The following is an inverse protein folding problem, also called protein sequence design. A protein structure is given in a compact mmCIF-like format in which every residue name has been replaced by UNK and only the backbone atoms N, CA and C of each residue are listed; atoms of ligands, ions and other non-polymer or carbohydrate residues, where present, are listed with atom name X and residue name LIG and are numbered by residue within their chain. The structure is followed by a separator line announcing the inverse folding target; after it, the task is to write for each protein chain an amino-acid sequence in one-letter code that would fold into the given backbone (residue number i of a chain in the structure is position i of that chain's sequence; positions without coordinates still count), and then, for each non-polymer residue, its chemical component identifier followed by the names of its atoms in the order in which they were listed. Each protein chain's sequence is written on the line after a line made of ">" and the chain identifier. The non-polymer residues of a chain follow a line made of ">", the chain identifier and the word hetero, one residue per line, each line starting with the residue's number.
data_IF_798789326939
#
_entry.id   IF_798789326939
#
_cell.length_a   1.000
_cell.length_b   1.000
_cell.length_c   1.000
_cell.angle_alpha   90.00
_cell.angle_beta   90.00
_cell.angle_gamma   90.00
#
_symmetry.space_group_name_H-M   'P 1'
#
loop_
_entity.id
_entity.type
_entity.pdbx_description
1 polymer ?
#
# COMPACT_ATOMS: atom_id res chain seq x y z
N UNK A 1 16.26 -17.72 10.48
CA UNK A 1 15.67 -16.88 11.29
C UNK A 1 14.42 -16.33 11.55
N UNK A 2 13.76 -16.62 12.23
CA UNK A 2 11.80 -16.47 12.69
C UNK A 2 11.51 -15.12 12.59
N UNK A 3 10.82 -14.84 12.30
CA UNK A 3 10.47 -13.48 12.09
C UNK A 3 8.59 -13.73 11.83
N UNK A 4 8.19 -12.24 12.40
CA UNK A 4 6.76 -12.37 12.02
C UNK A 4 6.19 -11.46 11.29
N UNK A 5 5.20 -11.80 10.54
CA UNK A 5 4.87 -11.07 9.69
C UNK A 5 3.57 -9.81 9.51
N UNK A 6 3.45 -9.12 9.51
CA UNK A 6 2.21 -8.01 9.67
C UNK A 6 1.16 -8.30 7.87
N UNK A 7 0.25 -8.97 8.39
CA UNK A 7 -0.63 -8.76 7.33
C UNK A 7 -1.64 -8.17 6.91
N UNK A 8 -2.13 -7.64 5.75
CA UNK A 8 -3.58 -6.77 5.85
C UNK A 8 -4.45 -7.93 5.72
N UNK A 9 -5.99 -7.39 5.12
CA UNK A 9 -7.15 -8.27 4.89
C UNK A 9 -6.75 -9.14 3.63
N UNK A 10 -5.49 -8.33 2.60
CA UNK A 10 -4.98 -9.29 1.40
C UNK A 10 -4.09 -10.14 1.39
N UNK A 11 -3.81 -10.51 2.32
CA UNK A 11 -2.40 -11.45 2.96
C UNK A 11 -1.43 -10.77 2.49
N UNK A 12 -1.23 -9.37 2.11
CA UNK A 12 -0.30 -8.71 1.70
C UNK A 12 0.83 -8.42 2.80
N UNK A 13 2.37 -8.11 2.84
CA UNK A 13 3.20 -8.51 3.78
C UNK A 13 3.47 -6.35 3.85
N UNK A 14 2.85 -6.27 5.13
CA UNK A 14 2.89 -4.58 5.25
C UNK A 14 4.28 -4.12 6.30
N UNK A 15 4.85 -5.54 6.87
CA UNK A 15 5.95 -5.25 7.57
C UNK A 15 5.95 -6.25 8.17
N UNK A 16 7.50 -6.59 9.19
CA UNK A 16 7.77 -7.80 9.98
C UNK A 16 8.22 -7.19 11.58
N UNK A 17 8.92 -7.97 12.19
CA UNK A 17 8.80 -8.00 13.22
C UNK A 17 9.81 -9.53 13.65
N UNK A 18 10.72 -9.36 15.27
CA UNK A 18 11.10 -10.53 15.50
C UNK A 18 10.61 -10.49 16.79
N UNK A 19 9.35 -9.96 17.36
CA UNK A 19 8.81 -10.18 18.21
C UNK A 19 7.00 -10.18 17.60
N UNK A 20 6.46 -11.08 17.88
CA UNK A 20 4.87 -11.35 17.77
C UNK A 20 4.21 -9.58 18.28
N UNK A 21 3.21 -9.03 17.31
CA UNK A 21 3.06 -7.74 17.74
C UNK A 21 1.52 -7.64 18.10
N UNK A 22 0.77 -8.93 17.15
CA UNK A 22 -0.44 -9.04 17.00
C UNK A 22 -0.46 -11.01 16.91
N UNK A 23 -1.75 -10.92 17.53
CA UNK A 23 -2.24 -12.78 17.35
C UNK A 23 -2.51 -12.97 16.05
N UNK A 24 -2.89 -12.11 14.96
CA UNK A 24 -2.73 -12.61 13.21
C UNK A 24 -1.38 -12.11 13.01
N UNK A 25 -0.73 -12.23 12.99
CA UNK A 25 0.59 -11.66 12.70
C UNK A 25 1.24 -13.53 12.27
N UNK A 26 1.93 -13.81 11.41
CA UNK A 26 2.17 -15.27 10.76
C UNK A 26 3.81 -15.05 11.06
N UNK A 27 3.91 -16.39 11.94
CA UNK A 27 5.52 -16.56 11.89
C UNK A 27 6.02 -17.17 11.13
N UNK A 28 7.39 -16.83 10.42
CA UNK A 28 7.94 -17.68 9.85
C UNK A 28 9.50 -17.89 9.70
N UNK A 29 9.89 -18.76 9.28
CA UNK A 29 11.43 -18.74 9.14
C UNK A 29 12.42 -18.58 7.65
N UNK A 30 12.67 -17.78 7.76
CA UNK A 30 13.21 -17.06 6.08
C UNK A 30 15.06 -17.22 6.92
N UNK A 31 16.14 -17.17 5.51
CA UNK A 31 17.21 -16.84 5.43
C UNK A 31 17.62 -15.73 5.73
N UNK A 32 19.05 -15.06 6.85
CA UNK A 32 19.26 -13.77 6.93
C UNK A 32 19.18 -12.96 5.47
N UNK A 33 19.39 -13.72 4.60
CA UNK A 33 19.68 -13.23 2.91
C UNK A 33 18.14 -12.22 2.02
N UNK A 34 17.02 -13.46 2.82
CA UNK A 34 15.95 -12.93 2.13
C UNK A 34 15.36 -11.71 2.19
N UNK A 35 14.79 -11.32 0.62
CA UNK A 35 14.53 -9.95 0.18
C UNK A 35 13.46 -9.38 1.28
N UNK A 36 12.71 -10.45 1.48
CA UNK A 36 11.60 -9.53 2.66
C UNK A 36 12.04 -8.85 3.75
N UNK A 37 13.20 -9.25 4.44
CA UNK A 37 13.86 -8.40 5.39
C UNK A 37 14.44 -7.01 4.51
N UNK A 38 14.88 -6.82 3.78
CA UNK A 38 14.91 -5.97 2.86
C UNK A 38 13.64 -4.76 2.35
N UNK A 39 13.17 -5.53 1.77
CA UNK A 39 11.62 -4.98 1.38
C UNK A 39 10.75 -5.98 1.34
N UNK A 40 9.72 -5.71 2.33
CA UNK A 40 8.59 -6.76 2.49
C UNK A 40 7.29 -6.12 1.98
N UNK A 41 7.70 -4.84 1.59
CA UNK A 41 6.11 -5.03 0.65
C UNK A 41 5.69 -5.33 -0.65
N UNK A 42 6.48 -6.35 -1.37
CA UNK A 42 6.74 -6.52 -2.61
C UNK A 42 6.32 -8.18 -2.24
N UNK A 43 5.87 -8.61 -1.27
CA UNK A 43 5.26 -10.26 -0.91
C UNK A 43 3.94 -10.09 -0.33
N UNK A 44 3.29 -10.86 -0.77
CA UNK A 44 2.25 -11.81 -0.10
C UNK A 44 2.13 -13.30 0.64
N UNK A 45 1.36 -13.82 1.52
CA UNK A 45 1.71 -14.48 2.00
C UNK A 45 0.51 -15.30 1.80
N UNK A 46 0.91 -16.45 0.99
CA UNK A 46 -0.37 -17.91 0.56
C UNK A 46 0.43 -18.61 0.53
N UNK A 47 -0.74 -20.06 1.19
CA UNK A 47 -0.30 -21.40 1.01
C UNK A 47 0.82 -21.76 1.88
N UNK A 48 1.22 -20.63 3.38
CA UNK A 48 1.88 -21.08 3.99
C UNK A 48 3.60 -21.18 3.65
N UNK A 49 3.40 -19.80 2.38
CA UNK A 49 4.72 -19.09 1.61
C UNK A 49 4.50 -17.69 1.33
N UNK A 50 5.79 -17.38 1.61
CA UNK A 50 6.10 -15.93 1.06
C UNK A 50 6.11 -15.81 -1.08
N UNK A 51 5.40 -15.09 -1.25
CA UNK A 51 4.97 -14.91 -2.94
C UNK A 51 5.55 -13.75 -3.02
N UNK A 52 6.19 -13.11 -4.19
CA UNK A 52 6.25 -11.85 -4.78
C UNK A 52 4.71 -11.48 -5.56
N UNK A 53 4.42 -10.74 -4.72
CA UNK A 53 3.02 -9.81 -5.37
C UNK A 53 3.69 -8.92 -6.84
N UNK A 54 4.20 -9.57 -7.53
CA UNK A 54 4.47 -8.69 -8.71
C UNK A 54 3.43 -7.70 -9.46
N UNK A 55 1.99 -8.55 -9.59
CA UNK A 55 0.86 -7.49 -10.36
C UNK A 55 0.68 -6.37 -9.29
N UNK A 56 0.32 -6.55 -7.87
CA UNK A 56 0.50 -5.46 -6.88
C UNK A 56 1.42 -4.58 -7.43
N UNK A 57 2.72 -4.81 -7.47
CA UNK A 57 3.62 -3.56 -7.86
C UNK A 57 3.52 -2.93 -8.83
N UNK A 58 3.27 -3.79 -10.13
CA UNK A 58 3.45 -2.83 -11.48
C UNK A 58 1.92 -2.19 -11.34
N UNK A 59 1.13 -2.91 -10.38
CA UNK A 59 -0.54 -1.38 -10.32
C UNK A 59 0.23 -0.51 -9.34
N UNK A 60 0.86 -0.58 -8.41
CA UNK A 60 1.33 0.83 -7.59
C UNK A 60 2.02 1.34 -8.16
N UNK A 61 2.97 0.79 -9.43
CA UNK A 61 3.87 1.96 -10.50
C UNK A 61 3.02 2.13 -11.41
N UNK A 62 1.91 2.00 -11.96
CA UNK A 62 0.91 2.22 -12.53
C UNK A 62 0.27 3.89 -12.20
N UNK A 63 -0.17 3.57 -10.70
CA UNK A 63 -0.91 4.43 -10.09
C UNK A 63 -0.35 5.96 -10.00
N UNK A 64 1.21 5.11 -9.13
CA UNK A 64 2.53 6.40 -9.55
C UNK A 64 2.48 6.81 -10.43
N UNK A 65 2.56 6.41 -11.62
CA UNK A 65 2.94 7.13 -13.01
C UNK A 65 1.55 8.12 -13.31
N UNK A 66 0.46 7.53 -13.09
CA UNK A 66 -0.95 8.22 -13.16
C UNK A 66 -1.59 9.08 -12.28
N UNK A 67 -0.41 9.40 -11.22
CA UNK A 67 -1.09 9.95 -9.91
C UNK A 67 -0.93 11.58 -10.53
N UNK A 68 -2.32 12.24 -10.38
CA UNK A 68 -2.04 13.84 -10.88
C UNK A 68 -0.94 14.37 -10.21
N UNK A 69 -0.31 15.41 -11.06
CA UNK A 69 1.04 15.91 -10.11
C UNK A 69 0.12 17.15 -9.09
N UNK A 70 1.84 17.48 -8.62
CA UNK A 70 0.41 19.19 -7.74
C UNK A 70 -0.43 20.19 -8.30
N UNK A 71 0.13 20.65 -9.41
CA UNK A 71 0.16 21.41 -10.59
C UNK A 71 -1.73 20.91 -10.85
N UNK A 72 -1.84 19.87 -11.16
CA UNK A 72 -2.95 19.19 -12.01
C UNK A 72 -4.26 19.05 -10.50
N UNK A 73 -3.61 18.40 -9.30
CA UNK A 73 -4.10 18.68 -7.99
C UNK A 73 -4.34 20.02 -7.65
N UNK A 74 -3.81 21.32 -7.88
CA UNK A 74 -4.20 22.23 -7.62
C UNK A 74 -5.13 22.97 -8.41
N UNK A 75 -5.52 22.77 -9.94
CA UNK A 75 -6.34 22.86 -10.93
C UNK A 75 -7.73 22.13 -10.41
N UNK A 76 -7.70 21.24 -10.21
CA UNK A 76 -8.43 20.35 -9.54
C UNK A 76 -9.64 20.68 -8.19
N UNK A 77 -8.36 21.65 -7.37
CA UNK A 77 -9.19 22.36 -6.03
C UNK A 77 -9.77 23.34 -6.43
N UNK A 78 -9.03 24.16 -7.53
CA UNK A 78 -9.61 25.24 -7.76
C UNK A 78 -10.51 25.50 -8.31
N UNK A 79 -10.98 24.60 -9.29
CA UNK A 79 -12.21 24.24 -10.04
C UNK A 79 -13.38 23.65 -9.43
N UNK A 80 -13.32 22.49 -8.39
CA UNK A 80 -13.79 22.49 -7.45
C UNK A 80 -14.82 23.28 -6.18
N UNK A 81 -13.38 24.20 -5.97
CA UNK A 81 -14.02 25.20 -5.12
C UNK A 81 -15.09 26.72 -5.98
N UNK A 82 -14.93 27.04 -7.15
CA UNK A 82 -15.18 27.88 -8.02
C UNK A 82 -16.83 27.24 -8.15
N UNK A 83 -16.77 25.74 -9.03
CA UNK A 83 -17.77 25.46 -8.68
C UNK A 83 -19.04 25.10 -7.79
N UNK A 84 -18.39 24.86 -6.71
CA UNK A 84 -19.01 25.27 -5.21
C UNK A 84 -19.61 27.21 -4.70
N UNK A 85 -19.24 27.91 -5.63
CA UNK A 85 -19.21 29.40 -5.24
C UNK A 85 -20.53 30.13 -5.99
N UNK A 86 -19.96 28.91 -7.41
CA UNK A 86 -21.63 29.17 -8.04
C UNK A 86 -22.85 28.75 -8.21
N UNK A 87 -22.73 27.14 -7.77
CA UNK A 87 -23.93 26.83 -7.52
C UNK A 87 -24.95 26.92 -6.27
N UNK A 88 -23.91 27.38 -5.11
CA UNK A 88 -24.34 28.33 -4.56
C UNK A 88 -25.13 29.75 -4.96
N UNK A 89 -25.13 30.37 -5.61
CA UNK A 89 -25.71 31.54 -6.22
C UNK A 89 -26.70 31.35 -6.95
N UNK A 90 -26.93 30.36 -7.42
CA UNK A 90 -28.02 29.79 -8.22
C UNK A 90 -29.56 29.40 -7.07
N UNK A 91 -29.57 29.47 -6.10
CA UNK A 91 -30.63 29.54 -5.60
C UNK A 91 -30.76 30.25 -4.19
N UNK A 92 -31.04 31.32 -4.97
CA UNK A 92 -31.45 32.76 -3.83
C UNK A 92 -32.22 33.66 -4.47
#
# INVERSE_FOLDING_TARGET
>A
MEIYLYLDTSNRVTGWGTTKGKDADVSIDVPLSHEVLSNPFVFKYENGQLVKDTDYQEQLLQEYQNAPTMEQKLTLLQQAVADLILGGQENG
#
